data_IF_694931754374
#
_entry.id   IF_694931754374
#
_cell.length_a   1.000
_cell.length_b   1.000
_cell.length_c   1.000
_cell.angle_alpha   90.00
_cell.angle_beta   90.00
_cell.angle_gamma   90.00
#
_symmetry.space_group_name_H-M   'P 1'
#
loop_
_entity.id
_entity.type
_entity.pdbx_description
1 polymer ?
#
# COMPACT_ATOMS: atom_id res chain seq x y z
N UNK A 1 0.46 17.43 -20.92
CA UNK A 1 0.89 15.89 -20.24
C UNK A 1 0.78 16.36 -18.50
N UNK A 2 -0.22 15.44 -18.25
CA UNK A 2 -0.74 15.65 -16.91
C UNK A 2 0.30 14.96 -15.91
N UNK A 3 0.68 15.43 -14.88
CA UNK A 3 1.97 15.21 -14.28
C UNK A 3 1.36 13.80 -13.30
N UNK A 4 2.26 13.29 -13.59
CA UNK A 4 2.37 11.50 -13.28
C UNK A 4 2.63 12.11 -11.62
N UNK A 5 2.25 11.34 -10.59
CA UNK A 5 2.60 11.46 -9.06
C UNK A 5 3.38 10.18 -8.79
N UNK A 6 3.90 10.16 -8.26
CA UNK A 6 4.13 9.45 -7.26
C UNK A 6 3.61 9.10 -6.12
N UNK A 7 3.35 7.57 -5.96
CA UNK A 7 3.08 7.20 -3.86
C UNK A 7 3.81 7.86 -2.88
N UNK A 8 3.73 9.19 -2.16
CA UNK A 8 4.42 9.50 -1.45
C UNK A 8 5.10 8.38 -0.60
N UNK A 9 6.43 8.68 0.21
CA UNK A 9 6.79 7.72 1.41
C UNK A 9 5.94 7.97 2.67
N UNK A 10 5.47 6.84 2.88
CA UNK A 10 4.99 6.79 3.90
C UNK A 10 5.91 6.97 5.44
N UNK A 11 5.33 8.23 6.38
CA UNK A 11 6.52 7.85 7.26
C UNK A 11 6.18 6.64 8.37
N UNK A 12 7.29 6.41 9.10
CA UNK A 12 7.44 5.73 10.32
C UNK A 12 6.58 6.16 11.52
N UNK A 13 6.08 5.68 12.35
CA UNK A 13 5.40 5.89 13.30
C UNK A 13 6.51 6.24 14.42
N UNK A 14 6.60 6.71 15.47
CA UNK A 14 7.63 7.61 16.33
C UNK A 14 8.07 5.82 17.32
N UNK A 15 7.09 4.60 17.53
CA UNK A 15 7.68 4.23 18.04
C UNK A 15 7.65 1.98 17.03
N UNK A 16 7.94 2.66 15.65
CA UNK A 16 8.54 1.54 14.54
C UNK A 16 10.02 1.35 14.88
N UNK A 17 10.33 0.04 15.21
CA UNK A 17 11.70 -0.35 15.19
C UNK A 17 12.57 -0.39 13.81
N UNK A 18 11.86 -0.53 12.93
CA UNK A 18 12.36 -1.27 11.72
C UNK A 18 12.57 -0.42 10.35
N UNK A 19 12.69 1.18 10.93
CA UNK A 19 13.40 2.12 10.22
C UNK A 19 14.63 2.48 10.22
N UNK A 20 15.25 2.83 8.95
CA UNK A 20 16.58 3.04 8.67
C UNK A 20 16.78 4.88 8.90
N UNK A 21 18.59 5.01 8.84
CA UNK A 21 18.40 6.37 8.85
C UNK A 21 18.22 7.23 7.58
N UNK A 22 17.94 6.45 6.75
CA UNK A 22 17.01 7.39 5.23
C UNK A 22 15.48 7.17 5.20
N UNK A 23 14.92 6.58 6.05
CA UNK A 23 13.31 6.77 6.15
C UNK A 23 12.90 7.81 7.50
N UNK A 24 11.64 8.63 6.76
CA UNK A 24 10.99 9.55 7.29
C UNK A 24 10.35 9.05 8.39
N UNK A 25 10.64 9.57 9.32
CA UNK A 25 9.88 9.26 11.05
C UNK A 25 9.46 10.57 11.44
N UNK A 26 8.07 9.92 11.75
CA UNK A 26 7.10 11.16 12.60
C UNK A 26 7.73 11.13 13.89
N UNK A 27 8.15 12.07 14.59
CA UNK A 27 8.62 12.97 16.09
C UNK A 27 7.54 12.40 16.52
N UNK A 28 6.05 12.63 16.61
CA UNK A 28 4.28 12.27 17.20
C UNK A 28 3.17 12.23 16.11
N UNK A 29 2.58 12.14 16.93
CA UNK A 29 0.93 11.78 15.77
C UNK A 29 0.23 12.49 15.56
N UNK A 30 0.31 14.33 16.02
CA UNK A 30 -0.50 14.72 15.93
C UNK A 30 -1.76 14.92 14.93
N UNK A 31 -1.68 14.77 13.81
CA UNK A 31 -2.26 14.48 12.17
C UNK A 31 -3.12 12.79 12.88
N UNK A 32 -3.00 12.46 13.96
CA UNK A 32 -4.30 11.13 14.15
C UNK A 32 -5.24 11.76 15.31
N UNK A 33 -4.86 12.38 16.01
CA UNK A 33 -5.46 12.91 17.31
C UNK A 33 -6.71 13.13 17.20
N UNK A 34 -7.51 12.75 17.62
CA UNK A 34 -9.10 13.08 17.87
C UNK A 34 -9.85 12.79 16.28
N UNK A 35 -9.38 11.90 15.56
CA UNK A 35 -9.33 11.56 14.00
C UNK A 35 -9.58 10.56 14.48
N UNK A 36 -10.53 9.51 13.15
CA UNK A 36 -10.87 8.03 13.10
C UNK A 36 -10.04 7.34 12.32
N UNK A 37 -9.37 6.58 12.06
CA UNK A 37 -8.26 5.59 11.67
C UNK A 37 -9.02 4.38 11.06
N UNK A 38 -8.06 4.14 10.09
CA UNK A 38 -7.80 2.64 9.27
C UNK A 38 -6.57 2.29 9.66
N UNK A 39 -6.47 1.13 10.19
CA UNK A 39 -5.26 -0.03 10.52
C UNK A 39 -4.85 -1.64 9.71
N UNK A 40 -4.08 -1.09 8.71
CA UNK A 40 -4.24 -2.52 7.81
C UNK A 40 -2.78 -3.28 8.32
N UNK A 41 -2.95 -4.50 8.18
CA UNK A 41 -1.61 -4.86 7.48
C UNK A 41 -0.77 -4.48 6.53
N UNK A 42 0.66 -3.98 6.71
CA UNK A 42 1.88 -3.98 5.44
C UNK A 42 1.84 -5.23 4.66
N UNK A 43 1.42 -5.27 3.27
CA UNK A 43 1.96 -6.05 3.14
C UNK A 43 3.10 -5.94 2.09
N UNK A 44 3.93 -6.79 1.80
CA UNK A 44 5.21 -6.98 1.65
C UNK A 44 5.14 -7.20 -0.01
N UNK A 45 5.40 -6.21 -1.08
CA UNK A 45 5.56 -6.19 -2.45
C UNK A 45 6.17 -5.36 -3.56
N UNK A 46 5.45 -4.75 -4.37
CA UNK A 46 6.07 -3.81 -4.90
C UNK A 46 4.60 -2.86 -5.11
N UNK A 47 4.59 -1.90 -4.82
CA UNK A 47 3.28 -0.55 -4.85
C UNK A 47 3.06 0.15 -6.55
N UNK A 48 2.45 -0.12 -7.03
CA UNK A 48 2.18 0.39 -8.46
C UNK A 48 1.43 1.16 -8.37
N UNK A 49 1.05 2.31 -9.10
CA UNK A 49 -0.03 3.13 -9.24
C UNK A 49 -0.76 3.34 -10.98
N UNK A 50 -1.92 2.70 -10.89
CA UNK A 50 -2.59 2.35 -12.06
C UNK A 50 -3.55 4.27 -12.50
N UNK A 51 -3.54 4.19 -13.73
CA UNK A 51 -4.48 5.69 -14.15
C UNK A 51 -5.33 4.86 -15.33
N UNK A 52 -6.23 5.55 -15.87
CA UNK A 52 -6.99 5.22 -17.44
C UNK A 52 -6.12 4.64 -18.34
N UNK A 53 -5.13 5.40 -18.30
CA UNK A 53 -3.90 5.31 -19.59
C UNK A 53 -2.89 5.40 -19.16
N UNK A 54 -2.33 4.83 -18.27
CA UNK A 54 -0.91 4.40 -17.75
C UNK A 54 -0.55 3.25 -16.55
N UNK A 55 0.34 2.60 -16.20
CA UNK A 55 0.94 2.44 -14.90
C UNK A 55 2.24 2.30 -14.88
N UNK A 56 2.70 2.65 -13.70
CA UNK A 56 4.00 3.05 -13.00
C UNK A 56 4.39 1.81 -11.63
N UNK A 57 5.49 1.70 -11.53
CA UNK A 57 5.65 0.94 -10.17
C UNK A 57 5.98 2.42 -9.09
N UNK A 58 6.23 2.43 -7.89
CA UNK A 58 6.12 3.67 -7.14
C UNK A 58 7.52 4.46 -7.76
N UNK A 59 8.46 4.16 -8.35
CA UNK A 59 9.44 5.44 -9.52
C UNK A 59 8.95 5.43 -10.48
N UNK A 60 8.87 6.44 -11.05
CA UNK A 60 8.16 6.84 -12.20
C UNK A 60 8.91 6.43 -13.66
N UNK A 61 10.55 5.89 -13.61
CA UNK A 61 11.64 5.74 -14.19
C UNK A 61 11.87 4.15 -14.39
N UNK A 62 11.20 3.42 -13.58
CA UNK A 62 10.86 2.12 -13.38
C UNK A 62 11.45 0.85 -14.67
N UNK A 63 12.31 0.77 -14.87
CA UNK A 63 12.68 -0.31 -16.10
C UNK A 63 11.43 -1.36 -15.96
N UNK A 64 11.14 -2.07 -17.05
CA UNK A 64 10.16 -2.74 -17.06
C UNK A 64 10.59 -4.23 -16.16
N UNK A 65 9.70 -4.81 -15.36
CA UNK A 65 9.89 -6.02 -14.63
C UNK A 65 8.44 -7.68 -15.04
N UNK A 66 9.42 -8.13 -15.66
CA UNK A 66 8.17 -9.55 -15.60
C UNK A 66 7.00 -10.11 -14.92
N UNK A 67 7.36 -9.82 -13.36
CA UNK A 67 6.67 -9.38 -11.90
C UNK A 67 5.33 -8.73 -12.20
N UNK A 68 5.38 -7.39 -13.07
CA UNK A 68 4.33 -6.59 -12.91
C UNK A 68 3.15 -7.04 -14.14
N UNK A 69 3.48 -8.35 -15.08
CA UNK A 69 2.84 -8.74 -16.08
C UNK A 69 1.07 -8.99 -15.96
N UNK A 70 0.80 -9.87 -14.72
CA UNK A 70 -0.44 -10.30 -14.01
C UNK A 70 -0.85 -8.34 -13.76
N UNK A 71 -0.37 -8.05 -13.09
CA UNK A 71 -0.97 -6.28 -12.78
C UNK A 71 -1.31 -5.35 -13.97
N UNK A 72 -0.04 -5.24 -14.59
CA UNK A 72 -0.52 -5.14 -15.96
C UNK A 72 -1.78 -5.51 -17.01
N UNK A 73 -1.55 -6.93 -16.85
CA UNK A 73 -2.97 -7.64 -17.76
C UNK A 73 -3.87 -7.13 -16.86
N UNK A 74 -4.52 -7.56 -15.91
CA UNK A 74 -5.64 -6.66 -14.58
C UNK A 74 -6.03 -5.56 -14.79
N UNK A 75 -5.11 -4.53 -15.21
CA UNK A 75 -5.10 -2.99 -14.98
C UNK A 75 -5.77 -3.09 -16.66
N UNK A 76 -5.06 -3.52 -17.37
CA UNK A 76 -5.76 -3.67 -18.95
C UNK A 76 -7.62 -3.59 -19.09
N UNK A 77 -7.81 -4.49 -18.15
CA UNK A 77 -9.28 -5.11 -18.38
C UNK A 77 -10.08 -4.05 -17.53
N UNK A 78 -9.45 -3.46 -16.42
CA UNK A 78 -10.30 -2.14 -15.82
C UNK A 78 -10.01 -0.71 -15.89
N UNK A 79 -8.96 -0.57 -16.77
CA UNK A 79 -8.70 1.00 -16.97
C UNK A 79 -9.43 1.85 -17.69
N UNK A 80 -10.32 1.47 -18.63
CA UNK A 80 -11.46 2.20 -18.55
C UNK A 80 -12.84 2.89 -17.76
N UNK A 81 -12.82 2.12 -16.85
CA UNK A 81 -13.58 2.47 -15.51
C UNK A 81 -12.56 3.36 -13.96
N UNK A 82 -11.50 3.71 -14.33
CA UNK A 82 -10.87 4.61 -13.62
C UNK A 82 -11.01 6.08 -14.96
N UNK A 83 -11.43 7.12 -13.83
CA UNK A 83 -12.00 8.40 -14.88
C UNK A 83 -10.67 9.01 -15.06
N UNK A 84 -10.57 9.93 -16.12
CA UNK A 84 -9.29 10.86 -16.32
C UNK A 84 -9.01 11.49 -14.91
N UNK A 85 -7.64 11.59 -14.74
CA UNK A 85 -7.16 11.98 -13.91
C UNK A 85 -7.04 11.13 -12.21
N UNK A 86 -7.41 10.06 -11.85
CA UNK A 86 -7.69 9.51 -11.54
C UNK A 86 -6.43 8.58 -10.99
N UNK A 87 -6.13 7.82 -10.15
CA UNK A 87 -5.39 6.91 -9.71
C UNK A 87 -5.81 6.00 -8.84
N UNK A 88 -5.12 4.28 -8.73
CA UNK A 88 -5.48 3.71 -7.47
C UNK A 88 -4.10 3.42 -7.54
N UNK A 89 -4.01 3.07 -6.44
CA UNK A 89 -2.64 3.37 -5.51
C UNK A 89 -2.78 1.60 -5.13
N UNK A 90 -1.76 0.40 -5.10
CA UNK A 90 -2.23 -0.83 -4.37
C UNK A 90 -0.58 -1.94 -4.39
N UNK A 91 -0.62 -2.57 -3.68
CA UNK A 91 0.65 -3.84 -3.80
C UNK A 91 0.43 -4.85 -4.47
N UNK A 92 1.33 -5.00 -5.35
CA UNK A 92 1.28 -5.87 -6.41
C UNK A 92 2.15 -7.09 -5.69
N UNK A 93 1.62 -7.79 -5.08
CA UNK A 93 2.11 -9.52 -4.40
C UNK A 93 2.64 -11.15 -5.40
N UNK A 94 2.79 -10.09 -6.79
CA UNK A 94 2.70 -11.62 -7.83
C UNK A 94 4.21 -12.25 -6.96
N UNK A 95 5.29 -11.37 -6.90
CA UNK A 95 6.90 -11.78 -6.48
C UNK A 95 6.73 -11.77 -5.24
N UNK A 96 7.34 -12.94 -4.44
CA UNK A 96 7.94 -12.82 -3.32
C UNK A 96 8.49 -11.89 -3.11
N UNK A 97 9.19 -11.18 -2.14
CA UNK A 97 9.71 -10.11 -1.38
C UNK A 97 10.40 -10.73 -0.40
N UNK A 98 10.20 -10.51 0.55
CA UNK A 98 10.69 -11.29 1.87
C UNK A 98 9.65 -12.34 2.23
N UNK A 99 8.79 -11.79 2.69
CA UNK A 99 7.57 -12.72 3.27
C UNK A 99 6.70 -13.79 1.80
N UNK A 100 6.75 -14.78 2.22
CA UNK A 100 5.86 -15.66 0.89
C UNK A 100 4.77 -16.46 1.27
N UNK A 101 3.61 -15.33 0.74
CA UNK A 101 1.81 -15.88 0.39
C UNK A 101 1.66 -16.95 0.07
N UNK A 102 0.89 -17.39 0.56
CA UNK A 102 0.89 -19.23 0.14
C UNK A 102 -0.72 -18.87 -0.19
N UNK A 103 -1.70 -18.45 0.57
CA UNK A 103 -3.25 -18.01 0.07
C UNK A 103 -3.69 -16.75 -0.84
N UNK A 104 -2.97 -16.18 -1.37
CA UNK A 104 -3.83 -14.94 -1.39
C UNK A 104 -5.19 -14.87 -2.39
N UNK A 105 -6.06 -13.83 -1.79
CA UNK A 105 -7.21 -13.54 -2.79
C UNK A 105 -7.25 -12.95 -3.77
N UNK A 106 -5.66 -12.77 -4.41
CA UNK A 106 -5.35 -11.85 -5.84
C UNK A 106 -4.11 -11.57 -5.02
N UNK A 107 -3.55 -10.86 -6.93
CA UNK A 107 -2.01 -10.90 -6.47
C UNK A 107 -1.97 -9.33 -6.46
N UNK A 108 -3.35 -8.25 -6.82
CA UNK A 108 -3.07 -6.96 -6.16
C UNK A 108 -4.10 -6.48 -4.99
N UNK A 109 -3.45 -6.12 -4.52
CA UNK A 109 -4.07 -5.34 -3.26
C UNK A 109 -4.65 -3.79 -2.86
N UNK A 110 -5.50 -3.32 -3.13
CA UNK A 110 -5.58 -1.99 -3.23
C UNK A 110 -5.80 -1.42 -2.01
N UNK A 111 -5.39 -0.20 -1.80
CA UNK A 111 -5.13 0.48 -0.71
C UNK A 111 -5.25 2.23 -0.68
N UNK A 112 -5.55 2.95 -1.46
CA UNK A 112 -5.94 4.20 -1.70
C UNK A 112 -6.37 4.27 -3.18
N UNK A 113 -6.91 4.94 -2.54
CA UNK A 113 -7.56 5.63 -4.34
C UNK A 113 -7.51 7.57 -4.11
N UNK A 114 -7.24 8.45 -5.74
CA UNK A 114 -7.01 9.46 -5.50
C UNK A 114 -7.41 10.13 -6.54
N UNK A 115 -8.53 11.17 -7.12
CA UNK A 115 -9.11 12.00 -7.54
C UNK A 115 -8.41 12.48 -8.79
N UNK A 116 -9.03 13.32 -9.38
CA UNK A 116 -8.46 14.24 -10.55
C UNK A 116 -7.69 15.70 -9.65
N UNK A 117 -8.15 16.15 -8.43
CA UNK A 117 -7.84 17.15 -7.77
C UNK A 117 -6.93 16.46 -6.77
N UNK A 118 -6.09 15.21 -7.01
CA UNK A 118 -4.94 14.71 -5.71
C UNK A 118 -5.26 14.63 -4.45
N UNK A 119 -6.79 14.49 -4.37
CA UNK A 119 -7.24 13.86 -2.67
C UNK A 119 -7.21 12.53 -2.99
N UNK A 120 -6.61 12.13 -1.73
CA UNK A 120 -7.08 10.01 -1.07
C UNK A 120 -8.09 10.68 -0.99
N UNK A 121 -9.59 9.46 -1.64
CA UNK A 121 -10.07 9.15 -0.70
C UNK A 121 -10.20 8.38 0.29
N UNK A 122 -11.68 8.27 0.88
CA UNK A 122 -11.74 8.46 2.47
C UNK A 122 -11.43 6.40 2.35
N UNK A 123 -11.81 5.59 3.45
CA UNK A 123 -11.58 4.29 2.98
C UNK A 123 -12.75 3.69 2.63
N UNK A 124 -13.75 4.02 3.03
CA UNK A 124 -15.04 4.24 2.47
C UNK A 124 -15.29 3.41 1.23
N UNK A 125 -14.63 5.16 0.28
CA UNK A 125 -14.62 4.71 -0.94
C UNK A 125 -13.78 3.94 -1.30
N UNK A 126 -12.67 3.74 -0.90
CA UNK A 126 -11.76 3.01 -1.40
C UNK A 126 -12.05 1.17 -1.24
N UNK A 127 -12.72 1.08 -0.32
CA UNK A 127 -13.87 -0.05 -0.07
C UNK A 127 -14.74 -0.40 -1.43
N UNK A 128 -15.26 0.64 -1.85
CA UNK A 128 -16.19 0.98 -2.70
C UNK A 128 -15.41 0.56 -4.22
N UNK A 129 -14.77 0.84 -4.20
CA UNK A 129 -13.97 1.23 -5.79
C UNK A 129 -13.14 -0.66 -5.18
N UNK A 130 -12.34 -0.88 -4.39
CA UNK A 130 -12.14 -2.34 -3.94
C UNK A 130 -13.22 -3.40 -4.64
N UNK A 131 -14.45 -2.93 -3.92
CA UNK A 131 -15.71 -4.21 -4.31
C UNK A 131 -16.00 -3.90 -6.05
N UNK A 132 -15.75 -2.96 -6.27
CA UNK A 132 -16.25 -2.68 -7.77
C UNK A 132 -15.50 -3.00 -9.31
N UNK A 133 -14.23 -2.95 -8.98
CA UNK A 133 -13.12 -3.61 -9.31
C UNK A 133 -13.12 -5.21 -9.54
N UNK A 134 -13.41 -5.71 -7.84
CA UNK A 134 -13.55 -7.20 -7.91
C UNK A 134 -11.60 -7.07 -7.15
N UNK A 135 -11.17 -6.06 -6.75
CA UNK A 135 -9.84 -6.65 -5.79
C UNK A 135 -9.58 -6.37 -4.20
N UNK A 136 -9.01 -7.35 -4.09
CA UNK A 136 -8.87 -7.31 -2.47
C UNK A 136 -8.12 -6.66 -1.85
N UNK A 137 -8.64 -5.74 -0.32
CA UNK A 137 -7.88 -4.49 0.11
C UNK A 137 -6.92 -5.58 1.29
N UNK A 138 -6.08 -4.64 1.81
CA UNK A 138 -4.76 -5.18 2.94
C UNK A 138 -5.78 -5.50 4.15
N UNK A 139 -5.48 -6.76 4.79
CA UNK A 139 -6.21 -6.84 6.00
C UNK A 139 -6.98 -5.83 7.11
N UNK A 140 -7.80 -5.40 7.53
CA UNK A 140 -8.37 -4.33 8.60
C UNK A 140 -7.79 -5.03 10.14
N UNK A 141 -7.06 -4.60 10.40
CA UNK A 141 -6.97 -4.65 12.13
C UNK A 141 -7.63 -4.00 12.83
N UNK A 142 -7.42 -2.26 12.92
CA UNK A 142 -8.37 -1.86 13.26
C UNK A 142 -9.16 -0.24 13.26
N UNK A 143 -10.28 -0.10 13.34
CA UNK A 143 -10.56 0.91 12.56
C UNK A 143 -11.44 1.28 13.75
N UNK A 144 -11.10 3.19 14.17
CA UNK A 144 -11.67 3.76 14.91
C UNK A 144 -11.24 4.91 15.66
N UNK A 145 -11.89 5.23 16.36
CA UNK A 145 -11.14 6.33 16.73
C UNK A 145 -9.45 6.39 17.09
N UNK A 146 -8.73 6.98 16.71
CA UNK A 146 -7.15 7.16 17.27
C UNK A 146 -6.98 7.11 18.87
N UNK A 147 -6.57 5.86 19.27
CA UNK A 147 -5.80 5.60 20.39
C UNK A 147 -4.21 4.74 20.22
N UNK A 148 -3.26 6.28 20.27
CA UNK A 148 -2.21 5.74 20.66
C UNK A 148 -1.85 4.32 20.88
N UNK A 149 -2.15 4.25 21.73
CA UNK A 149 -1.61 3.06 23.15
C UNK A 149 -2.32 2.00 22.52
N UNK A 150 -3.32 2.15 21.99
CA UNK A 150 -4.24 0.71 21.17
C UNK A 150 -3.57 -0.01 20.29
N UNK A 151 -3.00 1.40 19.28
CA UNK A 151 -2.67 1.17 17.90
C UNK A 151 -0.77 0.43 18.39
N UNK A 152 -0.42 1.04 19.15
CA UNK A 152 1.29 0.45 19.68
C UNK A 152 1.25 -0.89 20.57
N UNK A 153 -0.02 -1.36 20.94
CA UNK A 153 -0.53 -2.62 21.42
C UNK A 153 -0.75 -4.05 20.19
N UNK A 154 -0.40 -3.17 19.00
CA UNK A 154 -0.73 -4.17 17.84
C UNK A 154 0.25 -4.95 17.56
N UNK A 155 0.18 -6.44 17.86
CA UNK A 155 0.99 -7.29 17.66
C UNK A 155 1.32 -7.90 15.86
N UNK A 156 1.57 -8.47 15.53
CA UNK A 156 2.38 -8.82 14.16
C UNK A 156 2.68 -10.11 14.13
N UNK A 157 2.22 -11.07 13.42
CA UNK A 157 3.21 -12.30 13.41
C UNK A 157 4.49 -12.15 11.67
N UNK A 158 5.38 -12.08 12.52
CA UNK A 158 6.27 -11.65 11.24
C UNK A 158 6.41 -12.80 9.71
N UNK A 159 5.63 -13.72 10.06
CA UNK A 159 5.22 -15.03 9.05
C UNK A 159 4.84 -14.59 8.48
N UNK A 160 3.54 -13.41 8.47
CA UNK A 160 2.82 -13.19 7.60
C UNK A 160 2.62 -12.12 7.51
N UNK A 161 2.93 -10.98 7.97
CA UNK A 161 3.04 -9.67 7.59
C UNK A 161 4.38 -8.71 8.25
N UNK A 162 5.01 -7.53 7.00
CA UNK A 162 5.28 -6.17 7.55
C UNK A 162 5.60 -5.76 8.85
N UNK A 163 4.36 -5.93 9.71
CA UNK A 163 3.97 -4.74 10.49
C UNK A 163 2.90 -4.21 9.81
N UNK A 164 2.08 -3.27 10.12
CA UNK A 164 0.99 -2.36 10.03
C UNK A 164 0.85 -0.80 9.10
N UNK A 165 -0.02 -0.25 8.39
CA UNK A 165 -0.33 1.01 8.17
C UNK A 165 -1.20 1.89 8.57
N UNK A 166 -0.89 2.86 9.17
CA UNK A 166 -2.32 3.65 10.05
C UNK A 166 -2.62 4.75 9.14
N UNK A 167 -3.79 4.95 8.55
CA UNK A 167 -4.33 5.61 7.82
C UNK A 167 -5.60 6.45 8.20
N UNK A 168 -5.48 7.72 8.03
CA UNK A 168 -6.88 8.54 7.90
C UNK A 168 -8.22 7.71 7.28
N UNK A 169 -9.41 7.39 8.10
CA UNK A 169 -10.63 7.01 8.02
C UNK A 169 -11.02 7.54 6.81
N UNK A 170 -10.99 9.01 6.70
CA UNK A 170 -11.73 10.36 5.68
C UNK A 170 -10.40 10.23 4.85
N UNK A 171 -10.92 10.87 3.93
CA UNK A 171 -10.30 11.62 2.48
C UNK A 171 -9.42 12.69 2.78
N UNK A 172 -8.01 12.88 2.03
CA UNK A 172 -6.83 14.08 2.49
C UNK A 172 -6.34 14.65 1.21
N UNK A 173 -5.67 15.58 1.03
CA UNK A 173 -4.98 16.09 -0.09
C UNK A 173 -3.35 15.30 0.10
N UNK A 174 -3.09 15.44 -0.96
CA UNK A 174 -1.82 14.82 -1.47
C UNK A 174 -0.66 15.17 -0.49
N UNK A 175 -0.69 16.85 -0.10
CA UNK A 175 -0.05 17.48 1.15
C UNK A 175 -0.14 17.24 1.97
N UNK A 176 -1.09 16.18 2.66
CA UNK A 176 -1.08 16.29 4.24
C UNK A 176 -1.32 14.83 4.40
N UNK A 177 -0.27 13.84 3.28
CA UNK A 177 -0.09 12.75 3.13
C UNK A 177 0.95 12.09 4.79
N UNK A 178 1.55 13.12 4.85
CA UNK A 178 2.85 12.88 5.64
C UNK A 178 1.76 13.15 7.36
N UNK A 179 0.66 14.04 7.30
CA UNK A 179 0.01 13.31 8.16
C UNK A 179 -1.35 12.76 8.36
N UNK A 180 -1.34 12.19 7.75
CA UNK A 180 -2.36 11.16 7.41
C UNK A 180 -2.07 9.94 7.02
N UNK A 181 -0.60 8.83 7.03
CA UNK A 181 -0.45 8.01 6.80
C UNK A 181 0.61 7.86 7.82
N UNK A 182 0.78 6.29 8.22
CA UNK A 182 1.76 6.46 8.88
C UNK A 182 2.30 4.22 8.83
N UNK A 183 3.65 4.33 8.65
CA UNK A 183 3.41 2.64 9.18
C UNK A 183 4.05 1.88 10.27
N UNK A 184 4.28 1.33 10.55
CA UNK A 184 5.36 0.24 11.49
C UNK A 184 5.76 -0.87 10.93
N UNK A 185 6.88 -0.73 10.94
CA UNK A 185 7.78 -1.80 10.41
C UNK A 185 8.48 -2.83 11.54
N UNK A 186 8.57 -4.19 11.54
CA UNK A 186 8.88 -4.85 12.33
C UNK A 186 10.00 -5.08 12.61
N UNK A 187 11.05 -5.19 13.39
CA UNK A 187 12.87 -5.06 13.26
C UNK A 187 13.06 -6.24 12.20
N UNK A 188 14.19 -5.58 11.84
CA UNK A 188 15.22 -6.52 10.61
C UNK A 188 14.35 -6.93 9.46
N UNK A 189 13.22 -6.14 8.73
CA UNK A 189 12.52 -6.73 8.08
C UNK A 189 13.48 -5.31 6.89
N UNK A 190 14.84 -5.70 7.23
CA UNK A 190 15.40 -4.66 6.02
C UNK A 190 16.21 -5.93 4.98
N UNK A 191 15.32 -6.27 3.70
CA UNK A 191 15.45 -6.39 2.30
C UNK A 191 15.76 -5.67 1.88
N UNK A 192 16.95 -4.93 1.55
CA UNK A 192 17.57 -4.32 0.13
C UNK A 192 16.63 -4.31 -0.69
N UNK A 193 15.82 -3.40 -0.79
CA UNK A 193 14.96 -2.95 -2.04
C UNK A 193 14.96 -4.06 -3.30
N UNK A 194 16.54 -3.93 -3.86
CA UNK A 194 16.58 -4.17 -4.80
C UNK A 194 16.84 -5.65 -5.20
N UNK A 195 17.08 -6.84 -4.14
CA UNK A 195 17.73 -7.98 -4.25
C UNK A 195 16.38 -8.63 -4.79
N UNK A 196 15.28 -8.26 -4.59
CA UNK A 196 14.33 -9.68 -5.05
C UNK A 196 14.20 -9.04 -6.66
N UNK A 197 14.18 -8.26 -7.27
CA UNK A 197 14.46 -7.77 -8.74
C UNK A 197 15.84 -7.95 -9.45
N UNK A 198 16.86 -8.43 -8.84
CA UNK A 198 18.14 -9.38 -9.00
C UNK A 198 17.89 -10.88 -9.33
N UNK A 199 16.88 -11.22 -8.21
CA UNK A 199 17.20 -12.66 -8.37
C UNK A 199 16.02 -13.59 -9.34
N UNK A 200 15.94 -15.12 -9.34
CA UNK A 200 15.02 -15.55 -10.09
C UNK A 200 13.38 -14.85 -9.18
N UNK A 201 12.66 -15.12 -10.28
CA UNK A 201 11.04 -14.62 -9.60
C UNK A 201 10.62 -15.91 -8.87
N UNK A 202 10.10 -15.54 -7.71
CA UNK A 202 9.61 -16.68 -6.94
C UNK A 202 7.90 -16.19 -6.72
N UNK A 203 7.00 -16.80 -7.93
CA UNK A 203 5.77 -16.17 -7.64
C UNK A 203 4.99 -16.51 -6.27
N UNK A 204 4.42 -16.22 -5.30
CA UNK A 204 3.23 -16.24 -4.85
C UNK A 204 2.15 -17.06 -5.17
N UNK A 205 1.19 -17.57 -3.95
CA UNK A 205 0.33 -18.39 -4.70
C UNK A 205 -1.06 -17.66 -4.29
N UNK A 206 -2.19 -18.03 -5.17
CA UNK A 206 -3.43 -17.63 -5.24
C UNK A 206 -4.30 -18.70 -4.06
N UNK A 207 -5.25 -18.35 -3.59
CA UNK A 207 -6.39 -18.80 -3.01
C UNK A 207 -6.68 -20.19 -3.79
N UNK A 208 -6.80 -21.26 -3.49
CA UNK A 208 -7.31 -22.03 -4.17
C UNK A 208 -6.46 -22.79 -5.67
N UNK A 209 -5.07 -22.79 -5.84
CA UNK A 209 -4.14 -23.03 -6.22
C UNK A 209 -3.22 -24.10 -5.42
N UNK A 210 -4.28 -25.05 -5.68
CA UNK A 210 -3.63 -26.19 -4.55
C UNK A 210 -4.32 -27.53 -5.04
#
# INVERSE_FOLDING_TARGET
>A
MNGRQKYPRTPHLPWSPGASDDDVRLSNCPGFEGRRVVVTEKMDGENPSLYRDWMHARSLDSAYHPSRSLVKAWHASIAHDIPEGWRLCGENLYARHSIAYGDLPGFFFLFSVWNADNECLSWQETEEWARRLGCPLPPVIHQGLWDARAVRRITVDPAVTEGYVVRLEGGFPYSRFADSVAKWVRPSHVTTDQHWMRGPIIPNRLRGDG
#
